data_IF_724681120978
#
_entry.id   IF_724681120978
#
_cell.length_a   1.000
_cell.length_b   1.000
_cell.length_c   1.000
_cell.angle_alpha   90.00
_cell.angle_beta   90.00
_cell.angle_gamma   90.00
#
_symmetry.space_group_name_H-M   'P 1'
#
loop_
_entity.id
_entity.type
_entity.pdbx_description
1 polymer ?
#
# COMPACT_ATOMS: atom_id res chain seq x y z
N UNK A 1 -0.21 30.94 15.92
CA UNK A 1 0.17 30.05 16.37
C UNK A 1 -1.05 28.52 17.18
N UNK A 2 -2.45 29.49 17.49
CA UNK A 2 -3.74 28.48 17.75
C UNK A 2 -3.93 28.18 16.64
N UNK A 3 -4.04 28.55 15.47
CA UNK A 3 -4.61 27.60 14.22
C UNK A 3 -4.09 26.76 13.61
N UNK A 4 -2.47 26.22 13.82
CA UNK A 4 -2.02 25.53 13.57
C UNK A 4 -2.11 24.38 14.58
N UNK A 5 -2.02 24.57 15.98
CA UNK A 5 -2.45 23.77 17.03
C UNK A 5 -4.12 22.94 16.71
N UNK A 6 -5.09 24.23 16.54
CA UNK A 6 -6.04 23.41 16.06
C UNK A 6 -6.32 22.72 15.45
N UNK A 7 -5.15 23.03 13.69
CA UNK A 7 -5.35 21.44 12.83
C UNK A 7 -4.66 20.47 13.33
N UNK A 8 -3.40 20.44 14.12
CA UNK A 8 -2.56 19.51 14.89
C UNK A 8 -3.80 18.52 15.59
N UNK A 9 -4.77 19.20 16.26
CA UNK A 9 -5.90 18.48 17.13
C UNK A 9 -6.73 17.77 16.37
N UNK A 10 -7.23 17.96 14.72
CA UNK A 10 -7.83 17.58 13.82
C UNK A 10 -6.94 16.18 13.76
N UNK A 11 -5.66 16.48 12.80
CA UNK A 11 -4.42 15.58 12.45
C UNK A 11 -4.59 14.75 13.52
N UNK A 12 -4.72 14.72 14.52
CA UNK A 12 -4.35 13.85 15.80
C UNK A 12 -5.72 13.01 15.85
N UNK A 13 -6.81 13.64 15.65
CA UNK A 13 -7.69 12.40 15.79
C UNK A 13 -8.28 11.79 14.21
N UNK A 14 -7.84 11.93 13.05
CA UNK A 14 -7.97 11.54 12.17
C UNK A 14 -6.92 10.77 12.05
N UNK A 15 -6.06 10.73 12.23
CA UNK A 15 -4.41 9.62 12.50
C UNK A 15 -4.99 8.39 13.77
N UNK A 16 -5.63 8.56 14.70
CA UNK A 16 -6.35 8.16 15.74
C UNK A 16 -7.36 7.17 14.89
N UNK A 17 -8.34 7.57 13.92
CA UNK A 17 -8.95 6.86 12.96
C UNK A 17 -8.63 5.94 12.05
N UNK A 18 -7.62 6.52 11.66
CA UNK A 18 -6.72 5.84 10.58
C UNK A 18 -6.34 3.99 11.75
N UNK A 19 -5.57 4.19 12.28
CA UNK A 19 -5.04 3.44 13.16
C UNK A 19 -6.33 2.31 13.88
N UNK A 20 -7.35 3.14 14.26
CA UNK A 20 -8.58 2.03 14.54
C UNK A 20 -9.33 1.52 13.42
N UNK A 21 -9.14 2.27 12.29
CA UNK A 21 -9.70 1.05 11.16
C UNK A 21 -8.94 0.12 10.43
N UNK A 22 -7.45 0.42 10.28
CA UNK A 22 -6.62 -0.90 10.62
C UNK A 22 -6.61 -1.70 11.14
N UNK A 23 -6.64 -1.06 12.89
CA UNK A 23 -6.41 -2.44 13.62
C UNK A 23 -7.71 -3.82 13.64
N UNK A 24 -8.48 -2.21 13.25
CA UNK A 24 -10.46 -3.31 13.68
C UNK A 24 -10.83 -3.92 12.16
N UNK A 25 -10.54 -3.38 11.27
CA UNK A 25 -10.57 -3.94 9.92
C UNK A 25 -10.53 -5.51 9.78
N UNK A 26 -11.24 -6.69 9.83
CA UNK A 26 -11.15 -7.95 9.94
C UNK A 26 -12.55 -8.55 8.92
N UNK A 27 -12.12 -10.11 8.32
CA UNK A 27 -13.24 -10.51 7.57
C UNK A 27 -12.63 -12.45 8.55
N UNK A 28 -14.18 -12.74 9.29
CA UNK A 28 -14.09 -13.72 9.73
C UNK A 28 -13.37 -13.89 10.63
N UNK A 29 -13.22 -13.11 11.76
CA UNK A 29 -11.71 -12.95 12.35
C UNK A 29 -10.17 -12.71 11.92
N UNK A 30 -10.40 -12.59 10.66
CA UNK A 30 -8.68 -12.29 10.39
C UNK A 30 -8.79 -11.05 10.26
N UNK A 31 -7.44 -10.33 10.39
CA UNK A 31 -7.28 -9.20 10.05
C UNK A 31 -6.91 -8.80 8.97
N UNK A 32 -7.42 -7.91 8.39
CA UNK A 32 -6.67 -7.39 7.04
C UNK A 32 -5.31 -5.95 6.72
N UNK A 33 -5.83 -5.39 7.67
CA UNK A 33 -4.78 -4.16 7.24
C UNK A 33 -3.69 -3.56 8.58
N UNK A 34 -3.60 -4.69 10.00
CA UNK A 34 -2.96 -4.42 10.64
C UNK A 34 -1.69 -5.12 10.50
N UNK A 35 -1.01 -5.40 9.04
CA UNK A 35 0.21 -6.24 8.84
C UNK A 35 0.20 -7.55 8.94
N UNK A 36 -1.15 -8.20 9.94
CA UNK A 36 -0.60 -9.60 9.82
C UNK A 36 -0.93 -10.08 9.07
N UNK A 37 -2.04 -9.34 7.69
CA UNK A 37 -2.21 -10.45 6.75
C UNK A 37 -1.13 -10.67 6.24
N UNK A 38 -0.74 -12.37 5.97
CA UNK A 38 -0.16 -12.88 5.04
C UNK A 38 -0.18 -13.07 3.53
N UNK A 39 -0.81 -14.21 3.50
CA UNK A 39 -1.71 -14.50 2.06
C UNK A 39 -2.24 -15.56 2.85
N UNK A 40 -3.81 -16.25 1.68
CA UNK A 40 -4.84 -16.41 1.74
C UNK A 40 -4.72 -17.48 0.52
N UNK A 41 -5.38 -18.76 0.06
CA UNK A 41 -5.83 -19.01 -0.50
C UNK A 41 -6.85 -19.69 -0.83
N UNK A 42 -7.71 -19.19 -1.89
CA UNK A 42 -9.01 -19.33 -1.75
C UNK A 42 -8.94 -20.75 -2.97
N UNK A 43 -9.47 -21.85 -2.36
CA UNK A 43 -9.77 -22.86 -3.25
C UNK A 43 -11.01 -22.53 -4.53
N UNK A 44 -10.65 -22.49 -5.85
CA UNK A 44 -11.79 -22.47 -6.64
C UNK A 44 -12.15 -23.36 -7.95
N UNK A 45 -11.40 -23.87 -7.99
CA UNK A 45 -11.72 -25.14 -9.13
C UNK A 45 -11.99 -26.56 -7.99
N UNK A 46 -12.61 -27.60 -9.22
CA UNK A 46 -12.86 -29.12 -8.21
C UNK A 46 -11.80 -29.88 -7.94
N UNK A 47 -10.25 -29.26 -8.29
CA UNK A 47 -8.99 -30.18 -8.21
C UNK A 47 -8.39 -29.56 -7.03
N UNK A 48 -7.26 -30.19 -6.39
CA UNK A 48 -6.66 -29.66 -5.18
C UNK A 48 -5.33 -28.57 -6.15
N UNK A 49 -4.87 -27.35 -5.74
CA UNK A 49 -4.30 -26.58 -6.76
C UNK A 49 -4.97 -25.71 -7.14
N UNK A 50 -6.40 -25.80 -7.52
CA UNK A 50 -7.12 -24.69 -8.38
C UNK A 50 -7.26 -23.84 -7.14
N UNK A 51 -6.64 -22.87 -7.06
CA UNK A 51 -6.64 -21.21 -5.85
C UNK A 51 -6.78 -20.28 -6.64
N UNK A 52 -6.97 -19.23 -6.07
CA UNK A 52 -6.93 -17.95 -6.44
C UNK A 52 -5.61 -17.30 -4.93
N UNK A 53 -4.72 -17.06 -4.79
CA UNK A 53 -4.40 -16.15 -4.14
C UNK A 53 -4.66 -14.58 -3.75
N UNK A 54 -4.82 -14.27 -2.41
CA UNK A 54 -4.85 -13.05 -2.14
C UNK A 54 -3.36 -12.48 -1.29
N UNK A 55 -2.47 -12.04 -2.23
CA UNK A 55 -1.22 -11.99 -1.40
C UNK A 55 -1.40 -10.84 -0.17
N UNK A 56 -0.41 -10.65 0.66
CA UNK A 56 -0.01 -9.51 1.39
C UNK A 56 -0.49 -8.22 1.54
N UNK A 57 -1.25 -7.76 1.94
CA UNK A 57 -1.59 -6.52 2.58
C UNK A 57 -0.53 -5.66 2.73
N UNK A 58 -0.82 -4.23 2.61
CA UNK A 58 -0.10 -3.51 3.14
C UNK A 58 -0.34 -3.17 5.27
N UNK A 59 0.28 -2.98 5.88
CA UNK A 59 0.43 -2.22 7.49
C UNK A 59 -0.23 -0.87 6.84
N UNK A 60 -1.22 -1.43 7.19
CA UNK A 60 -1.87 0.36 7.72
C UNK A 60 -2.15 1.02 8.92
N UNK A 61 -1.67 0.70 10.07
CA UNK A 61 -1.51 1.27 11.15
C UNK A 61 -0.69 2.40 11.23
N UNK A 62 -0.83 3.24 11.32
CA UNK A 62 -0.33 4.79 11.75
C UNK A 62 1.32 4.96 12.33
N UNK A 63 1.60 3.50 12.80
CA UNK A 63 3.24 3.67 13.04
C UNK A 63 3.52 2.61 11.88
N UNK A 64 3.03 2.68 10.77
CA UNK A 64 3.68 2.01 9.81
C UNK A 64 3.61 2.20 8.32
N UNK A 65 2.08 2.98 7.95
CA UNK A 65 1.88 3.68 7.12
C UNK A 65 2.54 4.90 6.50
N UNK A 66 2.93 4.92 5.16
CA UNK A 66 3.32 6.55 4.97
C UNK A 66 5.55 6.84 5.22
N UNK A 67 5.84 5.32 5.56
CA UNK A 67 7.30 5.85 6.11
C UNK A 67 8.33 6.47 5.05
N UNK A 68 8.41 7.43 5.27
CA UNK A 68 9.21 8.80 4.65
C UNK A 68 10.42 8.88 5.51
N UNK A 69 11.55 9.24 4.60
CA UNK A 69 12.56 9.15 5.79
C UNK A 69 13.47 10.80 5.20
N UNK A 70 13.64 11.41 6.20
CA UNK A 70 14.13 12.77 6.20
C UNK A 70 15.35 12.93 6.91
N UNK A 71 16.53 12.92 5.84
CA UNK A 71 17.36 13.10 6.60
C UNK A 71 17.51 14.41 7.03
N UNK A 72 18.87 14.70 8.29
CA UNK A 72 19.17 15.76 8.94
C UNK A 72 20.91 15.98 9.27
N UNK A 73 20.86 17.27 9.06
CA UNK A 73 22.67 17.07 9.13
C UNK A 73 22.58 18.54 9.31
N UNK A 74 23.94 18.95 9.72
CA UNK A 74 24.48 20.75 10.22
C UNK A 74 25.24 21.03 8.98
N UNK A 75 25.32 22.39 9.04
CA UNK A 75 26.36 23.25 8.43
C UNK A 75 27.16 24.10 9.50
N UNK A 76 28.21 23.62 9.46
CA UNK A 76 29.30 24.16 11.34
C UNK A 76 29.58 25.46 10.84
N UNK A 77 28.62 26.56 11.55
CA UNK A 77 28.99 27.98 11.44
C UNK A 77 29.29 28.02 12.71
N UNK A 78 30.40 28.08 13.82
CA UNK A 78 30.74 28.82 14.85
C UNK A 78 30.81 30.35 14.99
N UNK A 79 30.46 30.98 16.09
CA UNK A 79 30.99 32.58 16.53
C UNK A 79 32.53 32.77 15.44
N UNK A 80 32.36 33.72 14.86
CA UNK A 80 33.73 33.93 14.38
C UNK A 80 34.90 34.27 15.57
N UNK A 81 35.94 34.01 15.28
CA UNK A 81 37.16 33.88 16.42
C UNK A 81 37.36 36.02 16.06
N UNK A 82 37.24 36.59 15.24
CA UNK A 82 37.36 38.10 15.22
C UNK A 82 36.01 38.59 15.16
N UNK A 83 35.43 39.52 15.72
CA UNK A 83 34.43 39.93 15.50
C UNK A 83 34.38 41.26 14.04
N UNK A 84 34.23 40.88 12.85
CA UNK A 84 34.29 41.10 11.71
C UNK A 84 33.25 41.01 10.65
N UNK A 85 32.83 41.80 9.55
CA UNK A 85 32.08 41.38 8.89
C UNK A 85 32.16 40.07 7.82
N UNK A 86 30.86 39.57 8.12
CA UNK A 86 30.75 38.54 7.46
C UNK A 86 30.18 38.05 6.23
N UNK A 87 30.84 37.14 4.93
CA UNK A 87 30.06 36.98 3.98
C UNK A 87 30.04 35.56 2.92
N UNK A 88 29.24 35.31 2.23
CA UNK A 88 29.00 33.85 1.58
C UNK A 88 28.26 34.34 0.02
N UNK A 89 29.83 33.68 -0.55
CA UNK A 89 29.13 33.52 -1.29
C UNK A 89 29.21 32.06 -2.19
N UNK A 90 28.29 31.53 -3.57
CA UNK A 90 28.22 30.29 -4.47
C UNK A 90 28.09 28.90 -3.17
N UNK A 91 27.62 29.17 -2.40
CA UNK A 91 26.55 27.92 -1.25
C UNK A 91 26.22 27.05 -2.00
N UNK A 92 26.06 26.08 -2.56
CA UNK A 92 24.96 25.22 -2.86
C UNK A 92 24.55 24.43 -1.67
N UNK A 93 23.05 23.86 -1.83
CA UNK A 93 22.66 22.92 -0.86
C UNK A 93 21.41 22.20 -1.73
N UNK A 94 22.12 20.50 -2.33
CA UNK A 94 21.49 19.28 -3.10
C UNK A 94 21.46 20.00 -4.74
N UNK A 95 22.54 20.52 -4.95
CA UNK A 95 23.35 21.15 -6.21
C UNK A 95 22.54 22.91 -6.58
N UNK A 96 21.46 23.09 -5.49
CA UNK A 96 20.72 24.56 -6.45
C UNK A 96 21.60 25.35 -5.66
N UNK A 97 21.64 26.61 -6.02
CA UNK A 97 22.64 27.81 -5.54
C UNK A 97 21.94 28.23 -4.75
N UNK A 98 22.20 28.72 -3.40
CA UNK A 98 21.61 29.46 -2.34
C UNK A 98 22.37 31.31 -2.77
N UNK A 99 21.11 31.87 -2.26
CA UNK A 99 21.79 33.46 -2.76
C UNK A 99 22.74 34.08 -1.74
N UNK A 100 23.66 35.04 -2.31
CA UNK A 100 24.62 35.16 -1.43
C UNK A 100 24.35 36.04 0.10
N UNK A 101 24.88 36.01 1.10
CA UNK A 101 24.75 36.22 2.29
C UNK A 101 25.70 37.38 2.27
N UNK A 102 25.44 38.58 3.18
CA UNK A 102 26.33 39.79 3.68
C UNK A 102 25.82 39.94 5.05
N UNK A 103 27.04 40.03 5.86
CA UNK A 103 26.05 40.64 7.54
C UNK A 103 27.68 41.24 8.29
N UNK A 104 27.08 42.89 8.35
CA UNK A 104 27.92 43.57 8.95
C UNK A 104 28.26 43.13 10.70
N UNK A 105 29.68 43.65 10.79
CA UNK A 105 29.68 43.15 12.14
C UNK A 105 28.88 43.70 13.35
N UNK A 106 28.60 43.03 14.18
CA UNK A 106 27.69 43.64 15.24
C UNK A 106 28.53 44.30 16.45
N UNK A 107 27.80 44.02 17.53
CA UNK A 107 28.77 44.64 18.93
C UNK A 107 29.92 43.93 19.28
N UNK A 108 29.55 42.49 19.11
CA UNK A 108 30.59 41.20 19.08
C UNK A 108 30.39 40.25 18.09
N UNK A 109 31.56 39.62 18.36
CA UNK A 109 31.59 37.97 17.68
C UNK A 109 30.24 37.18 18.17
N UNK A 110 29.56 37.29 19.27
CA UNK A 110 28.43 36.33 19.23
C UNK A 110 27.20 37.09 18.19
N UNK A 111 27.00 38.18 18.36
CA UNK A 111 26.61 39.18 17.57
C UNK A 111 26.46 38.87 16.35
N UNK A 112 27.44 38.57 15.77
CA UNK A 112 27.66 38.30 14.32
C UNK A 112 27.29 37.46 13.59
N UNK A 113 27.79 36.65 14.37
CA UNK A 113 27.85 35.09 14.26
C UNK A 113 26.14 34.55 14.69
N UNK A 114 25.51 35.07 15.31
CA UNK A 114 23.71 35.31 15.51
C UNK A 114 23.32 35.40 14.05
N UNK A 115 23.50 36.40 14.05
CA UNK A 115 22.64 37.63 12.49
C UNK A 115 23.43 36.92 11.39
N UNK A 116 24.49 36.17 11.12
CA UNK A 116 25.53 35.37 10.08
C UNK A 116 24.25 33.94 9.89
N UNK A 117 24.26 33.07 10.82
CA UNK A 117 23.23 31.52 11.09
C UNK A 117 21.99 32.58 10.73
N UNK A 118 21.47 33.53 11.09
CA UNK A 118 19.45 34.12 10.61
C UNK A 118 19.70 34.37 9.05
N UNK A 119 20.71 35.12 8.89
CA UNK A 119 20.67 35.00 7.46
C UNK A 119 20.77 34.47 6.15
N UNK A 120 21.84 32.92 6.94
CA UNK A 120 21.82 32.05 6.29
C UNK A 120 20.77 31.19 5.88
N UNK A 121 19.98 30.93 7.13
CA UNK A 121 18.58 29.81 7.76
C UNK A 121 17.83 30.85 6.74
N UNK A 122 17.83 32.11 6.44
CA UNK A 122 16.90 33.22 5.62
C UNK A 122 16.98 32.19 4.15
N UNK A 123 18.38 33.02 3.37
CA UNK A 123 19.07 32.25 1.80
C UNK A 123 18.57 31.15 1.92
N UNK A 124 18.83 30.30 2.71
CA UNK A 124 18.22 28.85 2.60
C UNK A 124 17.06 28.33 2.14
N UNK A 125 15.98 28.45 3.30
CA UNK A 125 14.96 28.54 3.45
C UNK A 125 13.60 29.43 2.05
N UNK A 126 14.81 30.77 1.63
CA UNK A 126 13.71 31.05 0.47
C UNK A 126 13.79 29.96 -0.87
N UNK A 127 14.71 29.26 -0.70
CA UNK A 127 15.29 28.25 -1.49
C UNK A 127 14.64 26.59 -1.36
N UNK A 128 13.21 26.43 -0.87
CA UNK A 128 12.81 25.59 0.17
C UNK A 128 12.45 24.43 -0.72
N UNK A 129 11.25 25.67 -1.77
CA UNK A 129 10.62 24.62 -3.20
C UNK A 129 11.82 24.18 -4.18
N UNK A 130 13.34 24.53 -4.18
CA UNK A 130 14.05 23.87 -5.29
C UNK A 130 14.70 22.87 -4.65
N UNK A 131 15.29 22.96 -3.20
CA UNK A 131 15.91 22.47 -2.39
C UNK A 131 15.76 21.06 -2.01
N UNK A 132 14.60 21.24 -1.18
CA UNK A 132 13.60 20.41 -0.35
C UNK A 132 14.13 20.21 0.66
N UNK A 133 15.41 21.69 1.22
CA UNK A 133 16.01 21.40 2.81
C UNK A 133 15.13 22.76 3.28
N UNK A 134 14.63 22.24 4.66
CA UNK A 134 14.23 23.42 5.49
C UNK A 134 15.72 23.96 6.46
N UNK A 135 16.30 25.26 6.99
CA UNK A 135 17.74 25.50 7.79
C UNK A 135 16.92 25.99 9.15
N UNK A 136 17.64 25.46 10.05
CA UNK A 136 16.67 26.22 11.51
C UNK A 136 18.51 26.81 12.20
N UNK A 137 18.57 27.90 12.61
CA UNK A 137 19.42 28.13 13.70
C UNK A 137 19.84 27.12 14.74
N UNK A 138 21.12 26.70 14.84
CA UNK A 138 21.11 25.66 16.23
C UNK A 138 22.59 25.90 16.75
N UNK A 139 21.82 26.95 18.00
CA UNK A 139 22.47 27.87 18.92
C UNK A 139 23.85 28.36 18.58
N UNK A 140 25.32 28.16 19.19
CA UNK A 140 26.09 28.93 18.44
C UNK A 140 26.78 28.37 17.64
N UNK A 141 26.33 27.12 17.05
CA UNK A 141 27.19 25.71 16.45
C UNK A 141 26.84 25.61 15.18
N UNK A 142 25.92 26.43 14.35
CA UNK A 142 25.69 26.45 13.14
C UNK A 142 24.28 26.99 12.26
N UNK A 143 24.05 25.87 11.40
CA UNK A 143 22.50 25.69 11.05
C UNK A 143 22.07 24.44 10.85
N UNK A 144 21.39 23.83 10.95
CA UNK A 144 20.82 22.37 10.83
C UNK A 144 19.97 22.18 9.52
N UNK A 145 20.32 21.39 8.87
CA UNK A 145 19.70 21.30 7.87
C UNK A 145 18.57 19.99 8.08
N UNK A 146 17.37 19.72 7.86
CA UNK A 146 16.77 19.33 7.75
C UNK A 146 16.03 18.65 6.32
N UNK A 147 15.29 17.92 5.55
CA UNK A 147 15.08 17.05 4.26
C UNK A 147 13.25 17.50 4.77
N UNK A 148 12.90 18.11 3.65
CA UNK A 148 11.27 17.98 3.70
C UNK A 148 10.62 17.23 2.60
N UNK A 149 11.40 16.28 1.73
CA UNK A 149 11.24 15.25 1.29
C UNK A 149 11.53 14.32 1.49
N UNK A 150 11.44 13.35 0.96
CA UNK A 150 11.74 11.92 1.32
C UNK A 150 13.23 11.74 0.57
N UNK A 151 13.73 11.46 1.49
CA UNK A 151 15.50 11.06 1.40
C UNK A 151 15.83 9.84 0.88
N UNK A 152 15.11 9.72 -0.02
CA UNK A 152 15.04 7.98 -0.93
C UNK A 152 15.00 8.07 -2.31
N UNK A 153 15.68 7.74 -2.91
CA UNK A 153 15.45 7.71 -4.47
C UNK A 153 14.28 7.11 -5.01
N UNK A 154 13.63 6.43 -6.08
CA UNK A 154 12.97 5.80 -6.75
C UNK A 154 13.69 4.43 -6.59
N UNK A 155 14.79 4.02 -7.06
CA UNK A 155 15.27 2.92 -6.77
C UNK A 155 15.85 2.22 -5.20
N UNK A 156 15.57 3.19 -4.10
CA UNK A 156 15.53 2.71 -2.79
C UNK A 156 17.02 3.28 -2.13
N UNK A 157 17.67 3.67 -2.82
CA UNK A 157 18.66 4.02 -2.36
C UNK A 157 19.05 5.22 -1.62
N UNK A 158 19.68 5.44 -0.86
CA UNK A 158 19.55 6.63 0.30
C UNK A 158 19.95 7.79 -0.59
N UNK A 159 19.25 8.83 -0.50
CA UNK A 159 19.04 10.63 -0.71
C UNK A 159 19.65 11.43 -0.18
N UNK A 160 21.14 11.73 0.90
CA UNK A 160 21.71 12.50 1.68
C UNK A 160 21.75 13.90 1.27
N UNK A 161 21.37 14.80 2.17
CA UNK A 161 21.71 16.19 1.97
C UNK A 161 23.57 16.40 1.57
N UNK A 162 22.96 17.60 0.36
CA UNK A 162 24.35 17.52 -0.19
C UNK A 162 24.77 19.00 0.21
N UNK A 163 25.95 19.58 0.87
CA UNK A 163 26.27 21.40 0.55
C UNK A 163 27.52 21.07 -0.04
N UNK A 164 27.45 22.29 -1.00
CA UNK A 164 29.11 22.54 -1.39
C UNK A 164 29.19 24.25 -0.67
N UNK A 165 30.54 24.21 -0.03
CA UNK A 165 30.45 25.42 0.54
C UNK A 165 31.26 26.29 -0.62
N UNK A 166 30.86 27.53 -0.55
CA UNK A 166 31.55 28.86 -1.63
C UNK A 166 32.61 29.09 -0.62
N UNK A 167 32.39 30.85 -1.15
CA UNK A 167 33.89 31.49 -0.41
C UNK A 167 32.86 32.02 0.94
N UNK A 168 33.74 32.40 1.98
CA UNK A 168 32.98 33.02 3.05
C UNK A 168 33.88 34.13 3.73
N UNK A 169 33.80 34.85 4.39
CA UNK A 169 35.26 35.55 4.63
C UNK A 169 34.34 35.97 6.06
N UNK A 170 35.36 36.35 7.29
CA UNK A 170 34.84 37.15 8.16
C UNK A 170 34.16 35.20 9.11
N UNK A 171 34.38 34.19 8.53
CA UNK A 171 34.57 32.68 9.93
C UNK A 171 34.90 32.07 8.83
N UNK A 172 35.38 30.93 10.00
CA UNK A 172 36.10 29.69 8.83
C UNK A 172 34.56 29.06 7.88
N UNK A 173 35.33 28.64 6.60
CA UNK A 173 34.11 28.02 6.19
C UNK A 173 33.62 26.70 6.27
N UNK A 174 32.46 26.63 6.61
CA UNK A 174 31.88 25.73 7.34
C UNK A 174 32.47 23.99 6.91
N UNK A 175 32.61 23.09 7.53
CA UNK A 175 32.87 21.69 7.13
C UNK A 175 30.91 21.02 6.94
N UNK A 176 30.99 20.66 5.93
CA UNK A 176 29.63 19.76 5.24
C UNK A 176 30.12 18.16 5.50
N UNK A 177 29.83 17.41 6.51
CA UNK A 177 29.60 16.14 6.36
C UNK A 177 28.41 15.21 6.00
N UNK A 178 28.27 15.22 4.76
CA UNK A 178 26.85 14.15 4.09
C UNK A 178 26.51 12.70 5.18
N UNK A 179 25.01 12.60 5.78
CA UNK A 179 25.49 11.06 6.39
C UNK A 179 25.28 10.20 5.08
N UNK A 180 26.23 9.04 6.00
CA UNK A 180 26.26 7.82 4.85
C UNK A 180 25.13 7.06 4.80
N UNK A 181 23.94 7.28 5.71
CA UNK A 181 23.34 6.19 6.60
C UNK A 181 21.81 7.09 6.55
N UNK A 182 20.77 6.42 5.84
CA UNK A 182 19.33 6.58 5.99
C UNK A 182 18.71 6.98 7.15
N UNK A 183 17.97 7.62 7.65
CA UNK A 183 17.14 7.82 8.80
C UNK A 183 16.23 7.32 9.44
N UNK A 184 16.29 7.05 10.38
CA UNK A 184 14.72 6.24 10.53
C UNK A 184 13.30 6.56 9.81
N UNK A 185 12.61 5.80 9.13
CA UNK A 185 11.23 5.85 8.63
C UNK A 185 10.47 6.95 9.81
N UNK A 186 9.68 8.27 9.34
CA UNK A 186 8.37 8.82 10.08
C UNK A 186 6.96 8.43 9.15
N UNK A 187 6.33 7.56 10.05
CA UNK A 187 4.63 7.07 9.75
C UNK A 187 4.02 8.04 9.84
N UNK A 188 2.52 7.87 9.82
CA UNK A 188 1.24 8.66 10.09
C UNK A 188 1.12 8.95 10.90
N UNK A 189 1.88 8.45 12.22
CA UNK A 189 1.60 8.52 13.71
C UNK A 189 2.81 10.31 14.10
N UNK A 190 3.85 10.20 12.80
CA UNK A 190 4.61 11.11 13.14
C UNK A 190 4.19 12.72 12.88
N UNK A 191 3.02 12.70 12.24
CA UNK A 191 2.43 14.13 11.40
C UNK A 191 2.19 15.01 12.17
N UNK A 192 2.82 15.95 11.96
CA UNK A 192 3.07 17.50 13.05
C UNK A 192 2.78 18.23 11.85
N UNK A 193 1.71 19.13 11.55
CA UNK A 193 1.56 20.60 11.14
C UNK A 193 1.49 21.86 11.94
N UNK A 194 2.09 21.76 12.93
CA UNK A 194 2.15 22.76 13.94
C UNK A 194 3.67 24.18 13.47
N UNK A 195 4.42 23.22 12.91
CA UNK A 195 5.60 24.43 12.37
C UNK A 195 5.53 24.09 10.94
N UNK A 196 5.91 24.83 9.81
CA UNK A 196 6.23 24.62 8.52
C UNK A 196 7.20 23.36 8.22
N UNK A 197 8.14 23.10 8.83
CA UNK A 197 8.73 22.07 8.62
C UNK A 197 8.04 20.50 8.36
N UNK A 198 7.70 20.73 9.65
CA UNK A 198 6.41 19.01 10.23
C UNK A 198 5.25 19.45 8.81
N UNK A 199 4.28 20.51 8.86
CA UNK A 199 3.54 20.98 7.88
C UNK A 199 4.04 19.68 6.26
N UNK A 200 5.35 20.22 6.03
CA UNK A 200 6.12 19.70 4.49
C UNK A 200 6.13 18.78 4.95
N UNK A 201 6.77 18.19 5.49
CA UNK A 201 7.34 16.74 6.11
C UNK A 201 6.04 15.42 6.41
N UNK A 202 4.93 16.18 6.60
CA UNK A 202 3.54 15.26 6.55
C UNK A 202 2.96 15.11 4.98
N UNK A 203 3.09 16.24 4.37
CA UNK A 203 2.62 16.13 2.96
C UNK A 203 3.29 15.36 2.84
N UNK A 204 4.93 14.61 2.83
CA UNK A 204 5.72 13.59 1.92
C UNK A 204 5.01 12.47 2.83
N UNK A 205 4.79 11.98 3.98
CA UNK A 205 4.43 10.77 4.62
C UNK A 205 2.85 10.56 4.15
N UNK A 206 1.84 11.82 4.07
CA UNK A 206 -0.01 11.64 3.32
C UNK A 206 0.56 10.83 1.73
N UNK A 207 2.13 11.66 1.23
CA UNK A 207 1.48 11.19 -0.22
C UNK A 207 2.42 9.64 0.31
N UNK A 208 3.04 9.51 0.65
CA UNK A 208 3.81 7.97 0.32
C UNK A 208 2.84 7.12 1.32
N UNK A 209 1.69 7.67 2.16
CA UNK A 209 0.95 7.15 2.08
C UNK A 209 -0.36 6.27 1.34
N UNK A 210 -0.82 7.59 0.44
CA UNK A 210 -1.58 7.35 -0.21
C UNK A 210 -1.39 6.56 -1.49
N UNK A 211 0.07 6.85 -1.84
CA UNK A 211 0.41 5.66 -2.78
C UNK A 211 0.51 4.36 -2.52
N UNK A 212 0.97 3.82 -1.17
CA UNK A 212 0.69 2.94 -0.42
C UNK A 212 -0.52 2.06 -0.72
N UNK A 213 -1.94 2.50 -0.06
CA UNK A 213 -3.01 2.65 -0.53
C UNK A 213 -3.26 2.69 -1.38
N UNK A 214 -3.02 2.98 -2.81
CA UNK A 214 -3.45 3.02 -3.92
C UNK A 214 -2.68 1.80 -4.73
N UNK A 215 -1.76 1.36 -4.71
CA UNK A 215 -1.31 -0.05 -5.27
C UNK A 215 -2.07 -0.94 -4.20
N UNK A 216 -2.14 -1.29 -2.81
CA UNK A 216 -3.17 -2.63 -2.38
C UNK A 216 -4.74 -2.35 -2.74
N UNK A 217 -5.37 -0.83 -3.15
CA UNK A 217 -6.71 -0.82 -3.65
C UNK A 217 -6.29 -1.63 -5.65
N UNK A 218 -5.22 -1.26 -5.95
CA UNK A 218 -5.26 -1.50 -7.41
C UNK A 218 -4.87 -3.02 -7.13
N UNK A 219 -4.57 -4.01 -6.75
CA UNK A 219 -4.15 -5.06 -6.05
C UNK A 219 -5.89 -6.24 -5.97
N UNK A 220 -5.97 -5.20 -4.84
CA UNK A 220 -7.42 -6.00 -4.14
C UNK A 220 -8.61 -5.94 -5.77
N UNK A 221 -8.36 -5.08 -6.38
CA UNK A 221 -9.76 -4.64 -7.80
C UNK A 221 -9.26 -5.52 -8.61
N UNK A 222 -7.79 -6.46 -8.81
CA UNK A 222 -7.93 -7.03 -10.07
C UNK A 222 -8.03 -8.16 -9.49
N UNK A 223 -7.96 -8.72 -7.79
CA UNK A 223 -8.31 -9.80 -7.49
C UNK A 223 -10.02 -10.12 -7.46
N UNK A 224 -10.62 -8.97 -7.32
CA UNK A 224 -12.37 -9.13 -7.36
C UNK A 224 -12.20 -9.49 -8.90
N UNK A 225 -11.92 -8.63 -10.08
CA UNK A 225 -12.16 -8.94 -11.07
C UNK A 225 -11.69 -10.34 -11.66
N UNK A 226 -10.79 -11.00 -11.03
CA UNK A 226 -10.21 -12.53 -11.23
C UNK A 226 -11.49 -13.56 -10.18
N UNK A 227 -12.15 -12.91 -9.38
CA UNK A 227 -12.71 -13.64 -8.19
C UNK A 227 -14.61 -13.38 -9.51
N UNK A 228 -14.88 -12.67 -9.76
CA UNK A 228 -16.07 -12.60 -10.53
C UNK A 228 -15.93 -13.38 -11.74
N UNK A 229 -15.13 -13.34 -12.55
CA UNK A 229 -14.67 -13.91 -13.81
C UNK A 229 -14.70 -15.76 -13.38
N UNK A 230 -14.37 -16.15 -12.42
CA UNK A 230 -14.26 -17.37 -12.34
C UNK A 230 -15.50 -17.95 -11.38
N UNK A 231 -16.51 -17.08 -10.92
CA UNK A 231 -17.29 -17.34 -10.68
C UNK A 231 -18.64 -17.13 -11.70
N UNK A 232 -18.45 -16.51 -12.66
CA UNK A 232 -19.29 -16.79 -13.68
C UNK A 232 -18.59 -18.17 -14.74
N UNK A 233 -17.65 -18.68 -14.69
CA UNK A 233 -17.37 -19.68 -15.24
C UNK A 233 -17.83 -20.88 -14.54
N UNK A 234 -17.68 -20.62 -13.61
CA UNK A 234 -18.09 -22.21 -12.43
C UNK A 234 -19.39 -22.70 -12.64
N UNK A 235 -20.42 -21.16 -12.73
CA UNK A 235 -21.71 -21.03 -12.55
C UNK A 235 -22.78 -21.98 -13.76
N UNK A 236 -21.45 -21.23 -15.14
CA UNK A 236 -21.50 -21.97 -16.44
C UNK A 236 -21.34 -23.39 -16.25
N UNK A 237 -19.98 -23.86 -15.59
CA UNK A 237 -20.01 -25.46 -15.43
C UNK A 237 -20.76 -25.62 -15.00
N UNK A 238 -21.24 -25.59 -13.72
CA UNK A 238 -22.24 -26.28 -13.00
C UNK A 238 -23.29 -26.58 -13.45
N UNK A 239 -24.11 -25.46 -14.67
CA UNK A 239 -25.19 -25.20 -15.15
C UNK A 239 -24.92 -26.61 -16.49
N UNK A 240 -24.09 -26.62 -17.09
CA UNK A 240 -23.57 -27.25 -18.20
C UNK A 240 -23.41 -29.14 -17.14
N UNK A 241 -22.81 -29.32 -16.16
CA UNK A 241 -22.74 -30.46 -15.65
C UNK A 241 -23.75 -30.73 -15.17
N UNK A 242 -24.84 -30.20 -14.43
CA UNK A 242 -26.47 -30.50 -14.03
C UNK A 242 -27.30 -30.58 -15.26
N UNK A 243 -27.11 -29.98 -16.26
CA UNK A 243 -27.77 -30.60 -17.28
C UNK A 243 -27.52 -31.94 -17.68
N UNK A 244 -26.27 -32.12 -18.46
CA UNK A 244 -25.86 -33.27 -18.48
C UNK A 244 -25.95 -34.37 -17.69
N UNK A 245 -25.58 -34.40 -16.44
CA UNK A 245 -26.31 -35.56 -15.19
C UNK A 245 -27.81 -35.73 -15.59
N UNK A 246 -28.62 -34.77 -15.76
CA UNK A 246 -30.38 -34.93 -16.65
C UNK A 246 -30.60 -35.56 -17.46
N UNK A 247 -29.38 -35.65 -18.63
CA UNK A 247 -29.92 -36.34 -19.76
C UNK A 247 -29.28 -37.62 -19.44
N UNK A 248 -28.29 -37.83 -18.77
CA UNK A 248 -27.80 -39.29 -18.54
C UNK A 248 -28.86 -39.58 -17.97
N UNK A 249 -28.96 -39.34 -16.73
CA UNK A 249 -30.62 -39.76 -15.39
C UNK A 249 -31.44 -40.32 -16.58
N UNK A 250 -31.82 -39.17 -17.39
CA UNK A 250 -33.59 -39.21 -18.15
C UNK A 250 -32.85 -40.27 -18.73
N UNK A 251 -31.96 -40.66 -19.85
CA UNK A 251 -31.41 -41.55 -20.47
C UNK A 251 -31.68 -42.72 -19.89
N UNK A 252 -31.01 -43.18 -18.87
CA UNK A 252 -31.33 -43.79 -18.06
C UNK A 252 -32.81 -44.94 -17.60
N UNK A 253 -33.04 -43.65 -17.39
CA UNK A 253 -34.86 -43.85 -16.51
C UNK A 253 -35.55 -44.23 -18.26
N UNK A 254 -35.40 -43.88 -19.22
CA UNK A 254 -36.39 -44.14 -20.21
C UNK A 254 -35.62 -45.89 -20.90
N UNK A 255 -34.70 -45.96 -20.12
CA UNK A 255 -33.76 -47.32 -20.70
C UNK A 255 -34.59 -48.47 -19.71
N UNK A 256 -34.49 -48.01 -18.56
CA UNK A 256 -35.10 -49.03 -17.37
C UNK A 256 -36.43 -49.40 -17.30
N UNK A 257 -37.25 -48.13 -17.62
CA UNK A 257 -38.94 -47.98 -17.62
C UNK A 257 -38.98 -48.94 -19.17
N UNK A 258 -38.42 -48.77 -20.36
CA UNK A 258 -38.70 -49.79 -21.60
C UNK A 258 -38.25 -50.95 -21.19
N UNK A 259 -37.47 -51.47 -20.30
CA UNK A 259 -37.28 -53.39 -20.31
C UNK A 259 -37.94 -53.18 -19.26
N UNK A 260 -39.03 -52.43 -17.94
CA UNK A 260 -39.77 -53.05 -16.73
C UNK A 260 -40.95 -53.08 -18.09
N UNK A 261 -41.44 -52.53 -19.02
CA UNK A 261 -42.19 -52.80 -19.98
C UNK A 261 -42.27 -54.16 -20.70
N UNK A 262 -41.17 -54.07 -21.60
CA UNK A 262 -40.65 -54.72 -22.14
C UNK A 262 -40.69 -56.83 -21.62
N UNK A 263 -40.23 -56.56 -19.73
CA UNK A 263 -40.42 -57.77 -18.86
C UNK A 263 -42.05 -57.72 -18.25
N UNK A 264 -42.61 -56.79 -18.46
CA UNK A 264 -44.71 -56.81 -17.70
C UNK A 264 -45.00 -57.55 -19.48
N UNK A 265 -44.63 -56.75 -20.69
CA UNK A 265 -45.39 -57.46 -21.88
C UNK A 265 -44.87 -58.96 -22.09
N UNK A 266 -43.52 -59.22 -21.64
CA UNK A 266 -43.38 -60.83 -21.79
C UNK A 266 -43.66 -61.57 -20.64
N UNK A 267 -43.89 -61.23 -19.75
CA UNK A 267 -44.87 -62.08 -18.04
C UNK A 267 -46.29 -62.10 -18.65
N UNK A 268 -47.39 -61.04 -19.47
CA UNK A 268 -48.48 -61.16 -20.35
C UNK A 268 -48.47 -62.03 -21.26
N UNK A 269 -47.47 -62.23 -21.85
CA UNK A 269 -47.28 -63.01 -23.31
C UNK A 269 -47.17 -64.33 -23.00
N UNK A 270 -46.07 -64.76 -22.42
CA UNK A 270 -46.09 -66.01 -21.61
C UNK A 270 -47.30 -66.34 -20.48
N UNK A 271 -47.94 -65.49 -19.80
CA UNK A 271 -49.25 -66.35 -19.35
C UNK A 271 -50.39 -66.41 -20.30
N UNK A 272 -50.88 -65.56 -21.70
CA UNK A 272 -51.74 -65.62 -22.41
C UNK A 272 -51.17 -66.81 -23.46
N UNK A 273 -49.20 -66.88 -23.86
CA UNK A 273 -49.33 -68.39 -24.41
C UNK A 273 -49.60 -69.39 -24.19
N UNK A 274 -49.28 -69.57 -22.36
CA UNK A 274 -49.82 -70.61 -21.60
C UNK A 274 -51.17 -70.75 -21.72
N UNK A 275 -52.10 -69.58 -21.88
CA UNK A 275 -53.37 -70.23 -21.84
C UNK A 275 -54.01 -70.47 -23.23
N UNK A 276 -53.44 -70.08 -24.06
CA UNK A 276 -53.63 -70.70 -25.72
C UNK A 276 -53.03 -71.64 -25.65
N UNK A 277 -51.98 -72.49 -25.62
CA UNK A 277 -51.31 -73.44 -25.76
C UNK A 277 -52.52 -74.49 -25.06
N UNK A 278 -53.03 -73.95 -23.52
CA UNK A 278 -54.02 -74.91 -23.03
C UNK A 278 -54.77 -75.23 -23.29
N UNK A 279 -55.61 -74.02 -24.33
CA UNK A 279 -56.97 -74.43 -24.91
C UNK A 279 -56.85 -75.03 -26.30
N UNK A 280 -55.78 -75.05 -27.36
CA UNK A 280 -55.26 -75.80 -28.36
C UNK A 280 -56.00 -76.96 -28.24
N UNK A 281 -55.96 -78.23 -27.30
CA UNK A 281 -56.12 -79.30 -26.99
C UNK A 281 -57.57 -79.40 -26.75
N UNK A 282 -58.38 -78.39 -26.56
CA UNK A 282 -59.68 -78.23 -26.45
C UNK A 282 -60.30 -78.21 -27.61
N UNK A 283 -59.67 -77.34 -28.61
CA UNK A 283 -60.42 -77.20 -29.94
C UNK A 283 -60.22 -78.37 -30.74
N UNK A 284 -59.10 -79.45 -30.49
CA UNK A 284 -58.69 -80.41 -31.34
C UNK A 284 -59.45 -81.62 -30.65
N UNK A 285 -60.38 -81.70 -29.43
CA UNK A 285 -61.30 -82.39 -29.12
C UNK A 285 -63.05 -82.04 -29.22
N UNK A 286 -62.96 -80.87 -30.17
CA UNK A 286 -64.33 -80.36 -30.65
C UNK A 286 -64.43 -81.18 -32.07
N UNK A 287 -63.11 -81.34 -32.62
CA UNK A 287 -63.34 -81.59 -33.75
C UNK A 287 -62.94 -83.22 -33.81
N UNK A 288 -63.58 -83.94 -32.80
CA UNK A 288 -63.68 -85.10 -32.49
C UNK A 288 -65.07 -85.80 -32.02
N UNK A 289 -66.00 -84.80 -32.01
CA UNK A 289 -67.86 -85.32 -31.65
C UNK A 289 -67.87 -84.97 -33.14
#
# INVERSE_FOLDING_TARGET
>A
ASDRKALQAEVTQLVSEIDRVAKQSDFNGTKLLDGSFSSQLFQVGANAGQAIAIDKTIDAKANALGGAKFDTNSLALADPGTNADFSTSGLSINGVAIADVSVKQGADAAATGKASREALVTAINAKIGETGVFAEVNGTTGVTLTSVKDSVNADGSFKAITATPGTWTGATAPTFTASTAAPAAKYASDLDVSTVKGAQQAMEIVDKALGAINSTRADLGAIQNRFTSVVANLQTSSENLSASRSRIKDTDFAKETAELTRTQILQQAGTAMLAQANQVPQGVLSLLR
#
